data_IF_713795937543
#
_entry.id   IF_713795937543
#
_cell.length_a   1.000
_cell.length_b   1.000
_cell.length_c   1.000
_cell.angle_alpha   90.00
_cell.angle_beta   90.00
_cell.angle_gamma   90.00
#
_symmetry.space_group_name_H-M   'P 1'
#
loop_
_entity.id
_entity.type
_entity.pdbx_description
1 polymer ?
#
# COMPACT_ATOMS: atom_id res chain seq x y z
N UNK A 1 5.94 27.71 -41.29
CA UNK A 1 5.27 27.13 -39.82
C UNK A 1 5.84 26.54 -39.80
N UNK A 2 6.93 26.61 -38.54
CA UNK A 2 7.60 25.11 -37.93
C UNK A 2 6.72 24.21 -37.15
N UNK A 3 6.64 22.61 -37.32
CA UNK A 3 6.14 22.07 -36.93
C UNK A 3 6.54 21.76 -35.55
N UNK A 4 5.79 22.72 -34.43
CA UNK A 4 5.84 22.36 -33.19
C UNK A 4 5.53 20.62 -32.47
N UNK A 5 6.25 20.04 -32.11
CA UNK A 5 5.88 18.56 -31.78
C UNK A 5 5.11 18.65 -30.52
N UNK A 6 3.90 18.30 -30.84
CA UNK A 6 2.79 17.81 -30.22
C UNK A 6 3.09 16.74 -29.19
N UNK A 7 3.42 16.78 -28.25
CA UNK A 7 3.58 15.92 -27.08
C UNK A 7 2.03 15.42 -27.01
N UNK A 8 1.79 14.19 -27.02
CA UNK A 8 0.14 13.21 -26.78
C UNK A 8 0.73 12.40 -25.81
N UNK A 9 -0.27 11.96 -25.48
CA UNK A 9 -0.24 10.37 -24.74
C UNK A 9 -1.63 9.73 -24.76
N UNK A 10 -1.53 8.44 -24.70
CA UNK A 10 -2.53 7.44 -24.92
C UNK A 10 -2.92 7.27 -23.29
N UNK A 11 -4.20 8.05 -23.25
CA UNK A 11 -5.11 7.38 -21.65
C UNK A 11 -5.73 6.59 -22.01
N UNK A 12 -5.59 5.04 -21.14
CA UNK A 12 -6.33 4.65 -20.98
C UNK A 12 -7.93 4.31 -19.98
N UNK A 13 -9.19 3.72 -20.06
CA UNK A 13 -9.69 3.55 -18.74
C UNK A 13 -10.12 2.72 -18.10
N UNK A 14 -9.84 2.54 -17.05
CA UNK A 14 -10.97 1.31 -16.23
C UNK A 14 -12.41 1.82 -16.08
N UNK A 15 -13.26 1.32 -16.69
CA UNK A 15 -14.59 1.78 -16.42
C UNK A 15 -15.10 0.93 -15.12
N UNK A 16 -15.70 1.55 -13.82
CA UNK A 16 -16.22 0.94 -12.80
C UNK A 16 -17.85 1.75 -12.47
N UNK A 17 -18.50 0.58 -12.91
CA UNK A 17 -20.14 0.88 -12.91
C UNK A 17 -20.63 1.89 -11.86
N UNK A 18 -19.67 2.22 -10.58
CA UNK A 18 -20.37 3.04 -9.37
C UNK A 18 -19.16 4.17 -9.43
N UNK A 19 -18.46 4.61 -10.02
CA UNK A 19 -17.24 5.81 -10.04
C UNK A 19 -17.07 6.17 -11.41
N UNK A 20 -17.32 5.42 -12.48
CA UNK A 20 -17.10 5.83 -13.84
C UNK A 20 -15.67 5.44 -14.46
N UNK A 21 -15.21 6.56 -15.57
CA UNK A 21 -14.12 6.09 -15.94
C UNK A 21 -12.89 6.62 -15.32
N UNK A 22 -12.11 5.33 -14.85
CA UNK A 22 -10.82 6.09 -13.90
C UNK A 22 -9.53 5.80 -14.65
N UNK A 23 -8.75 7.16 -15.22
CA UNK A 23 -7.48 6.91 -16.35
C UNK A 23 -6.49 5.92 -15.42
N UNK A 24 -5.72 5.59 -16.72
CA UNK A 24 -4.18 5.03 -16.07
C UNK A 24 -3.31 5.45 -16.63
N UNK A 25 -2.83 6.21 -15.55
CA UNK A 25 -1.80 7.18 -16.33
C UNK A 25 -0.90 6.78 -16.51
N UNK A 26 0.00 5.73 -16.03
CA UNK A 26 0.87 4.67 -16.21
C UNK A 26 0.54 3.36 -16.12
N UNK A 27 1.04 2.01 -17.36
CA UNK A 27 1.35 1.24 -17.24
C UNK A 27 0.17 0.66 -18.20
N UNK A 28 -0.43 -0.69 -18.13
CA UNK A 28 -1.36 -1.24 -19.25
C UNK A 28 -2.29 -2.32 -18.10
N UNK A 29 -3.53 -1.94 -17.36
CA UNK A 29 -4.29 -2.67 -16.73
C UNK A 29 -4.99 -4.02 -17.58
N UNK A 30 -4.04 -4.45 -19.15
CA UNK A 30 -4.76 -5.53 -19.41
C UNK A 30 -3.40 -6.58 -18.95
N UNK A 31 -2.32 -6.00 -18.91
CA UNK A 31 -1.33 -6.30 -18.76
C UNK A 31 -1.15 -7.25 -17.20
N UNK A 32 -2.03 -6.85 -16.15
CA UNK A 32 -2.03 -7.31 -14.79
C UNK A 32 -2.54 -8.51 -14.88
N UNK A 33 -2.69 -9.55 -14.47
CA UNK A 33 -3.03 -10.90 -13.76
C UNK A 33 -4.44 -10.28 -13.89
N UNK A 34 -5.79 -11.77 -14.41
CA UNK A 34 -7.09 -11.14 -14.10
C UNK A 34 -7.47 -11.05 -12.27
N UNK A 35 -7.16 -11.76 -11.42
CA UNK A 35 -7.40 -11.71 -9.90
C UNK A 35 -6.52 -10.50 -9.32
N UNK A 36 -5.45 -9.96 -9.82
CA UNK A 36 -4.98 -8.63 -9.59
C UNK A 36 -6.05 -7.61 -9.81
N UNK A 37 -6.50 -7.65 -11.34
CA UNK A 37 -7.58 -6.61 -12.11
C UNK A 37 -8.74 -6.33 -11.32
N UNK A 38 -9.10 -8.22 -10.65
CA UNK A 38 -10.33 -7.86 -10.05
C UNK A 38 -10.35 -7.32 -8.72
N UNK A 39 -9.22 -7.50 -8.09
CA UNK A 39 -8.85 -6.66 -6.96
C UNK A 39 -8.84 -5.24 -6.65
N UNK A 40 -7.98 -4.73 -7.82
CA UNK A 40 -7.99 -3.30 -8.36
C UNK A 40 -8.98 -3.13 -8.52
N UNK A 41 -10.15 -3.30 -9.43
CA UNK A 41 -11.54 -3.09 -9.64
C UNK A 41 -12.03 -3.05 -8.21
N UNK A 42 -12.42 -3.75 -7.30
CA UNK A 42 -13.04 -3.41 -5.73
C UNK A 42 -12.09 -2.52 -5.16
N UNK A 43 -10.68 -1.82 -4.89
CA UNK A 43 -10.15 -0.82 -4.57
C UNK A 43 -10.16 0.22 -5.08
N UNK A 44 -10.33 0.23 -6.49
CA UNK A 44 -10.87 1.82 -7.15
C UNK A 44 -12.45 1.70 -6.64
N UNK A 45 -13.13 1.06 -6.68
CA UNK A 45 -14.54 1.19 -6.44
C UNK A 45 -14.34 2.15 -4.84
N UNK A 46 -13.48 1.39 -4.09
CA UNK A 46 -13.70 1.81 -2.48
C UNK A 46 -13.08 3.05 -2.51
N UNK A 47 -12.35 3.44 -2.98
CA UNK A 47 -11.59 4.34 -2.47
C UNK A 47 -11.35 5.27 -3.59
N UNK A 48 -11.98 5.26 -4.45
CA UNK A 48 -12.32 6.68 -5.44
C UNK A 48 -11.20 7.53 -5.74
N UNK A 49 -10.33 6.85 -6.51
CA UNK A 49 -8.74 7.67 -6.67
C UNK A 49 -8.92 8.46 -8.04
N UNK A 50 -8.38 9.51 -8.57
CA UNK A 50 -8.58 10.22 -9.26
C UNK A 50 -8.17 9.36 -10.62
N UNK A 51 -6.76 8.72 -10.39
CA UNK A 51 -6.13 7.81 -11.73
C UNK A 51 -5.54 6.99 -11.30
N UNK A 52 -5.02 5.93 -12.02
CA UNK A 52 -4.64 4.43 -11.32
C UNK A 52 -3.08 4.90 -12.17
N UNK A 53 -2.09 4.12 -11.30
CA UNK A 53 -0.91 4.11 -11.74
C UNK A 53 -0.11 2.82 -11.29
N UNK A 54 0.09 2.19 -12.62
CA UNK A 54 0.96 0.74 -11.87
C UNK A 54 2.15 1.24 -12.32
N UNK A 55 3.28 0.34 -11.05
CA UNK A 55 4.35 0.54 -10.93
C UNK A 55 5.47 0.04 -11.62
N UNK A 56 6.65 0.15 -12.33
CA UNK A 56 7.55 -0.62 -13.18
C UNK A 56 8.76 -0.88 -12.43
N UNK A 57 8.59 -0.07 -11.33
CA UNK A 57 9.91 -0.18 -10.65
C UNK A 57 11.19 0.44 -11.49
N UNK A 58 11.29 1.14 -12.41
CA UNK A 58 12.02 1.63 -13.65
C UNK A 58 13.00 2.66 -12.51
N UNK A 59 14.42 3.15 -12.97
CA UNK A 59 15.00 4.21 -12.73
C UNK A 59 14.41 5.20 -13.03
N UNK A 60 13.88 5.53 -14.20
CA UNK A 60 13.57 6.73 -14.60
C UNK A 60 12.10 6.98 -14.00
N UNK A 61 11.37 6.21 -13.37
CA UNK A 61 10.02 6.29 -12.57
C UNK A 61 10.21 6.59 -10.81
N UNK A 62 11.41 6.17 -10.47
CA UNK A 62 12.28 6.39 -9.41
C UNK A 62 12.60 7.73 -9.22
N UNK A 63 12.95 8.37 -10.28
CA UNK A 63 13.58 9.64 -10.80
C UNK A 63 12.37 10.66 -10.95
N UNK A 64 11.77 10.33 -11.59
CA UNK A 64 10.35 11.40 -11.85
C UNK A 64 9.75 11.56 -10.24
N UNK A 65 9.50 9.94 -9.94
CA UNK A 65 8.51 10.12 -8.81
C UNK A 65 9.51 10.75 -7.70
N UNK A 66 11.25 11.15 -7.76
CA UNK A 66 11.91 11.81 -6.39
C UNK A 66 11.58 12.96 -6.68
N UNK A 67 11.77 13.48 -7.92
CA UNK A 67 11.59 15.08 -8.59
C UNK A 67 10.20 15.58 -7.77
N UNK A 68 9.06 15.01 -8.36
CA UNK A 68 7.81 15.81 -7.69
C UNK A 68 7.75 15.44 -5.90
N UNK A 69 8.10 14.45 -5.23
CA UNK A 69 8.49 14.97 -3.85
C UNK A 69 9.54 16.10 -3.22
N UNK A 70 10.51 16.00 -3.65
CA UNK A 70 11.44 17.50 -4.14
C UNK A 70 10.61 18.56 -4.03
N UNK A 71 9.88 18.61 -5.11
CA UNK A 71 9.00 19.84 -6.20
C UNK A 71 8.05 20.21 -5.22
N UNK A 72 6.86 19.06 -4.26
CA UNK A 72 6.25 19.66 -3.16
C UNK A 72 6.85 19.89 -1.98
N UNK A 73 7.84 19.38 -1.70
CA UNK A 73 8.73 19.72 -0.84
C UNK A 73 8.27 18.65 0.36
N UNK A 74 8.19 17.51 0.15
CA UNK A 74 7.81 16.34 1.56
C UNK A 74 9.48 15.71 1.57
N UNK A 75 10.17 15.95 0.20
CA UNK A 75 11.57 15.22 0.19
C UNK A 75 12.40 16.30 0.16
N UNK A 76 13.84 16.57 0.41
CA UNK A 76 14.84 17.36 0.33
C UNK A 76 16.28 16.65 0.24
N UNK A 77 16.96 17.27 -1.17
CA UNK A 77 18.33 16.62 -1.66
C UNK A 77 19.26 17.21 -0.63
N UNK A 78 20.04 15.87 -0.18
CA UNK A 78 21.20 15.85 1.15
C UNK A 78 22.06 16.54 -0.56
N UNK A 79 22.82 17.76 -0.19
CA UNK A 79 23.82 17.98 -1.34
C UNK A 79 24.96 17.60 -0.95
N UNK A 80 25.28 16.72 0.43
CA UNK A 80 26.66 16.27 1.04
C UNK A 80 26.80 14.96 0.09
N UNK A 81 25.44 14.23 -0.30
CA UNK A 81 25.65 13.06 -0.87
C UNK A 81 25.38 12.50 -2.06
N UNK A 82 25.76 11.59 -2.60
CA UNK A 82 25.18 10.91 -4.05
C UNK A 82 23.13 10.73 -3.88
N UNK A 83 22.58 10.88 -4.70
CA UNK A 83 21.40 10.15 -4.75
C UNK A 83 20.95 9.68 -3.29
N UNK A 84 20.58 11.26 -2.27
CA UNK A 84 20.38 10.82 -1.06
C UNK A 84 19.33 12.08 -0.41
N UNK A 85 18.41 12.17 0.00
CA UNK A 85 16.86 13.00 0.14
C UNK A 85 16.75 12.78 2.06
N UNK A 86 16.27 13.79 2.78
CA UNK A 86 15.60 13.90 3.69
C UNK A 86 14.07 13.80 4.15
N UNK A 87 13.30 13.58 4.57
CA UNK A 87 12.08 13.66 4.66
C UNK A 87 11.28 13.75 5.92
N UNK A 88 10.70 14.94 6.59
CA UNK A 88 10.68 15.31 7.65
C UNK A 88 8.60 14.88 7.74
N UNK A 89 8.29 14.29 8.90
CA UNK A 89 7.35 13.15 9.26
C UNK A 89 6.74 14.60 10.20
N UNK A 90 5.06 14.64 9.71
CA UNK A 90 3.93 14.94 11.01
C UNK A 90 4.73 14.32 11.97
N UNK A 91 4.78 15.43 13.39
CA UNK A 91 5.07 14.25 14.75
C UNK A 91 4.54 13.35 15.04
N UNK A 92 2.98 13.43 14.90
CA UNK A 92 2.29 12.83 15.17
C UNK A 92 2.23 11.36 14.45
N UNK A 93 2.99 11.16 13.34
CA UNK A 93 3.04 9.66 12.46
C UNK A 93 5.20 9.55 12.44
N UNK A 94 4.98 9.03 13.56
CA UNK A 94 7.09 8.94 13.30
C UNK A 94 7.35 7.59 13.92
N UNK A 95 6.29 6.65 14.20
CA UNK A 95 6.57 4.87 14.94
C UNK A 95 5.35 4.66 14.29
N UNK A 96 5.49 3.03 14.78
CA UNK A 96 4.51 2.15 14.96
C UNK A 96 3.49 2.19 16.31
N UNK A 97 2.54 2.59 15.88
CA UNK A 97 1.47 2.36 17.19
C UNK A 97 1.08 0.94 17.08
N UNK A 98 1.39 0.09 17.95
CA UNK A 98 1.28 -1.04 18.57
C UNK A 98 -0.67 -1.27 19.14
N UNK A 99 -0.85 -0.16 19.81
CA UNK A 99 -2.18 0.13 20.19
C UNK A 99 -3.23 -0.21 19.08
N UNK A 100 -2.68 0.39 17.69
CA UNK A 100 -4.05 0.28 16.86
C UNK A 100 -2.99 -0.85 15.40
N UNK A 101 -2.87 -1.40 15.89
CA UNK A 101 -2.37 -2.59 15.30
C UNK A 101 -3.22 -4.31 15.51
N UNK A 102 -3.77 -4.60 14.67
CA UNK A 102 -4.59 -5.65 14.76
C UNK A 102 -4.30 -7.13 13.82
N UNK A 103 -5.01 -7.97 14.08
CA UNK A 103 -5.13 -9.57 13.73
C UNK A 103 -6.47 -9.55 13.64
N UNK A 104 -7.33 -10.12 12.57
CA UNK A 104 -8.24 -10.14 12.47
C UNK A 104 -8.48 -11.64 11.58
N UNK A 105 -9.31 -12.75 12.69
CA UNK A 105 -9.40 -14.22 12.23
C UNK A 105 -10.54 -14.37 13.54
N UNK A 106 -11.45 -15.27 12.44
CA UNK A 106 -13.05 -15.47 12.84
C UNK A 106 -12.97 -16.31 14.57
N UNK A 107 -11.86 -16.89 14.89
CA UNK A 107 -11.94 -17.03 16.12
C UNK A 107 -10.85 -16.21 16.78
N UNK A 108 -11.06 -15.46 18.03
CA UNK A 108 -10.13 -14.88 19.29
C UNK A 108 -8.63 -15.70 19.13
N UNK A 109 -8.81 -16.83 19.97
CA UNK A 109 -7.36 -17.57 20.17
C UNK A 109 -6.88 -17.84 19.14
N UNK A 110 -6.99 -18.06 17.76
CA UNK A 110 -6.30 -18.40 16.41
C UNK A 110 -5.24 -17.19 16.46
N UNK A 111 -5.58 -16.00 16.72
CA UNK A 111 -4.41 -14.97 17.01
C UNK A 111 -3.92 -14.74 18.27
N UNK A 112 -4.15 -14.82 19.35
CA UNK A 112 -4.12 -14.34 20.33
C UNK A 112 -4.12 -15.41 21.17
N UNK A 113 -2.94 -15.79 22.29
CA UNK A 113 -3.39 -16.95 23.43
C UNK A 113 -4.26 -16.55 24.48
N UNK A 114 -4.53 -17.30 25.20
CA UNK A 114 -5.40 -16.95 26.44
C UNK A 114 -4.92 -16.45 27.40
N UNK A 115 -5.15 -15.39 27.93
CA UNK A 115 -4.71 -14.34 28.96
C UNK A 115 -5.45 -14.71 30.07
N UNK A 116 -5.26 -14.61 31.43
CA UNK A 116 -6.20 -14.31 32.71
C UNK A 116 -7.13 -13.10 32.57
N UNK A 117 -7.81 -13.03 33.45
CA UNK A 117 -8.92 -12.21 33.32
C UNK A 117 -8.42 -10.94 33.90
N UNK A 118 -8.20 -9.85 33.11
CA UNK A 118 -7.76 -8.38 33.75
C UNK A 118 -6.75 -8.28 33.37
N UNK A 119 -5.79 -9.39 32.54
CA UNK A 119 -4.82 -8.80 31.60
C UNK A 119 -4.87 -8.40 30.69
N UNK A 120 -4.06 -7.89 30.27
CA UNK A 120 -3.82 -7.11 28.70
C UNK A 120 -3.13 -8.22 28.00
N UNK A 121 -3.42 -9.19 26.96
CA UNK A 121 -2.78 -9.86 26.15
C UNK A 121 -1.42 -8.52 25.56
N UNK A 122 0.17 -9.15 25.86
CA UNK A 122 1.14 -8.22 25.30
C UNK A 122 1.57 -9.25 23.64
N UNK A 123 1.10 -10.25 23.60
CA UNK A 123 1.55 -10.84 22.13
C UNK A 123 0.16 -10.11 20.97
N UNK A 124 -0.17 -10.02 21.07
CA UNK A 124 -1.63 -9.20 20.23
C UNK A 124 -2.27 -8.71 20.60
N UNK A 125 -3.12 -7.84 19.03
CA UNK A 125 -4.20 -7.49 19.77
C UNK A 125 -5.32 -8.11 18.31
N UNK A 126 -6.32 -8.57 19.12
CA UNK A 126 -7.40 -9.24 17.85
C UNK A 126 -8.43 -8.26 18.01
N UNK A 127 -8.82 -8.22 17.10
CA UNK A 127 -10.15 -7.54 16.90
C UNK A 127 -11.45 -8.79 15.56
N UNK A 128 -12.66 -8.71 16.15
CA UNK A 128 -13.81 -9.41 15.09
C UNK A 128 -14.02 -9.04 14.15
N UNK A 129 -14.06 -9.87 12.99
CA UNK A 129 -14.24 -9.69 11.65
C UNK A 129 -15.44 -7.94 11.38
N UNK A 130 -16.60 -8.03 12.68
CA UNK A 130 -17.70 -7.63 12.41
C UNK A 130 -17.08 -6.34 13.30
N UNK A 131 -16.62 -6.13 14.17
CA UNK A 131 -16.34 -4.76 14.59
C UNK A 131 -14.82 -4.26 13.65
N UNK A 132 -13.70 -5.22 13.09
CA UNK A 132 -13.10 -4.64 11.96
C UNK A 132 -13.81 -4.07 10.66
N UNK A 133 -14.84 -4.44 10.10
CA UNK A 133 -16.03 -4.08 9.19
C UNK A 133 -16.53 -2.61 9.22
N UNK A 134 -16.94 -1.96 10.39
CA UNK A 134 -17.22 -1.05 10.58
C UNK A 134 -16.04 -0.30 10.92
N UNK A 135 -14.53 -0.43 11.45
CA UNK A 135 -13.89 0.32 11.47
C UNK A 135 -13.03 0.44 9.89
N UNK A 136 -13.16 -0.40 9.46
CA UNK A 136 -12.37 -0.29 7.72
C UNK A 136 -13.79 0.72 7.01
N UNK A 137 -15.34 0.45 7.17
CA UNK A 137 -16.51 1.06 6.42
C UNK A 137 -16.23 2.78 6.78
N UNK A 138 -15.64 2.91 8.03
CA UNK A 138 -15.83 4.63 8.64
C UNK A 138 -14.32 5.43 8.09
N UNK A 139 -13.18 4.25 7.31
CA UNK A 139 -11.91 4.71 6.89
C UNK A 139 -12.30 4.66 5.31
N UNK A 140 -12.06 3.93 4.48
CA UNK A 140 -11.91 3.67 3.65
C UNK A 140 -12.73 4.13 1.91
N UNK A 141 -13.69 3.97 2.48
CA UNK A 141 -14.66 4.83 1.13
C UNK A 141 -14.43 6.27 0.95
N UNK A 142 -13.74 6.12 -0.13
CA UNK A 142 -13.18 8.03 -0.75
C UNK A 142 -12.34 8.45 -0.24
N UNK A 143 -11.22 7.46 0.25
CA UNK A 143 -9.99 8.01 1.08
C UNK A 143 -9.14 8.46 0.23
N UNK A 144 -9.18 8.26 -0.90
CA UNK A 144 -8.21 8.41 -2.20
C UNK A 144 -8.78 9.59 -2.94
N UNK A 145 -9.60 9.83 -3.00
CA UNK A 145 -10.42 11.28 -3.62
C UNK A 145 -9.33 12.32 -3.81
N UNK A 146 -9.30 12.36 -5.18
CA UNK A 146 -8.23 13.39 -5.60
C UNK A 146 -6.86 12.94 -5.53
N UNK A 147 -6.77 11.66 -4.81
CA UNK A 147 -4.69 11.29 -5.33
C UNK A 147 -5.08 10.15 -6.19
N UNK A 148 -3.75 10.07 -6.48
CA UNK A 148 -3.49 9.08 -7.45
C UNK A 148 -3.40 7.58 -6.89
N UNK A 149 -4.14 6.51 -7.12
CA UNK A 149 -3.74 4.94 -6.73
C UNK A 149 -2.27 4.64 -7.58
N UNK A 150 -1.65 4.03 -6.48
CA UNK A 150 -0.23 3.22 -6.78
C UNK A 150 -0.37 1.99 -6.99
N UNK A 151 -0.39 1.44 -7.98
CA UNK A 151 -0.11 -0.15 -7.72
C UNK A 151 1.51 -0.62 -7.99
N UNK A 152 2.29 -1.08 -6.64
CA UNK A 152 3.37 -2.03 -6.76
C UNK A 152 3.41 -3.12 -6.32
N UNK A 153 3.56 -3.80 -7.69
CA UNK A 153 3.92 -5.37 -8.12
C UNK A 153 5.37 -5.25 -6.90
N UNK A 154 5.28 -6.27 -5.89
CA UNK A 154 6.76 -6.82 -5.31
C UNK A 154 7.10 -7.90 -4.90
N UNK A 155 8.20 -8.17 -4.82
CA UNK A 155 8.58 -9.59 -4.35
C UNK A 155 9.48 -9.77 -3.48
N UNK A 156 8.66 -10.63 -2.31
CA UNK A 156 9.95 -10.57 -1.06
C UNK A 156 10.57 -12.00 -1.21
N UNK A 157 11.81 -11.36 -1.61
CA UNK A 157 13.08 -12.64 -2.08
C UNK A 157 13.08 -12.08 -3.36
N UNK A 158 13.95 -13.08 -3.92
CA UNK A 158 14.71 -12.92 -5.14
C UNK A 158 13.39 -13.69 -6.38
N UNK A 159 13.15 -12.60 -7.70
CA UNK A 159 11.79 -13.08 -8.42
C UNK A 159 12.36 -14.09 -9.12
N UNK A 160 11.39 -15.03 -8.86
CA UNK A 160 11.22 -16.32 -9.23
C UNK A 160 11.75 -17.72 -8.26
N UNK A 161 12.34 -17.04 -7.13
CA UNK A 161 12.66 -18.00 -6.12
C UNK A 161 11.50 -18.94 -5.27
N UNK A 162 11.65 -20.14 -5.28
CA UNK A 162 10.76 -21.26 -4.66
C UNK A 162 10.04 -20.70 -3.70
N UNK A 163 11.00 -20.08 -2.90
CA UNK A 163 10.56 -18.99 -1.26
C UNK A 163 10.20 -18.13 -1.52
N UNK A 164 10.24 -17.23 -2.55
CA UNK A 164 9.84 -16.06 -2.59
C UNK A 164 8.05 -15.70 -2.73
N UNK A 165 7.68 -14.99 -1.93
CA UNK A 165 6.38 -14.41 -2.03
C UNK A 165 5.53 -12.72 -2.56
N UNK A 166 5.03 -13.22 -3.61
CA UNK A 166 4.29 -11.80 -4.69
C UNK A 166 3.78 -11.46 -3.44
N UNK A 167 3.55 -10.00 -3.59
CA UNK A 167 3.07 -8.88 -2.99
C UNK A 167 2.05 -8.15 -3.97
N UNK A 168 1.09 -7.26 -3.61
CA UNK A 168 0.59 -6.04 -4.56
C UNK A 168 -0.02 -5.08 -3.42
N UNK A 169 1.03 -4.09 -3.40
CA UNK A 169 0.31 -3.00 -2.65
C UNK A 169 0.20 -1.88 -3.61
N UNK A 170 -1.40 -1.72 -3.07
CA UNK A 170 -2.33 -0.54 -3.60
C UNK A 170 -1.77 1.05 -2.40
N UNK A 171 -1.04 1.67 -3.31
CA UNK A 171 -1.14 3.00 -2.26
C UNK A 171 -1.59 4.12 -2.66
N UNK A 172 -1.87 5.40 -1.93
CA UNK A 172 -1.80 6.65 -2.54
C UNK A 172 -0.94 7.75 -1.93
N UNK A 173 0.95 7.20 -1.65
CA UNK A 173 1.43 7.94 -0.95
C UNK A 173 2.93 7.59 -2.15
N UNK A 174 3.69 8.53 -3.23
CA UNK A 174 4.46 8.54 -3.41
C UNK A 174 6.15 8.11 -2.75
N UNK A 175 5.90 8.33 -1.28
CA UNK A 175 7.04 7.81 -0.25
C UNK A 175 6.94 6.56 0.05
N UNK A 176 5.88 5.94 -0.16
CA UNK A 176 5.38 4.41 0.03
C UNK A 176 6.20 3.78 -1.24
N UNK A 177 6.17 4.51 -2.41
CA UNK A 177 6.45 3.75 -3.81
C UNK A 177 7.79 4.04 -3.88
N UNK A 178 8.38 4.89 -3.27
CA UNK A 178 10.03 5.48 -3.54
C UNK A 178 10.70 4.23 -2.58
N UNK A 179 10.44 4.02 -1.29
CA UNK A 179 10.38 3.09 0.07
C UNK A 179 10.64 1.92 -0.36
N UNK A 180 9.10 1.27 -0.80
CA UNK A 180 9.19 -0.06 -1.73
C UNK A 180 10.22 -0.63 -2.51
N UNK A 181 10.29 0.41 -3.42
CA UNK A 181 11.66 0.26 -4.60
C UNK A 181 13.17 -0.07 -4.01
N UNK A 182 13.14 0.42 -2.50
CA UNK A 182 14.58 0.25 -2.23
C UNK A 182 14.24 -0.70 -1.31
N UNK A 183 13.03 -1.21 -0.39
CA UNK A 183 12.90 -2.54 0.25
C UNK A 183 12.51 -3.27 -0.08
N UNK A 184 12.23 -3.68 -0.91
CA UNK A 184 11.77 -5.02 -1.79
C UNK A 184 12.13 -4.89 -3.19
N UNK A 185 12.02 -6.01 -3.93
CA UNK A 185 12.07 -6.17 -5.48
C UNK A 185 10.79 -5.81 -6.25
N UNK A 186 11.19 -4.08 -6.71
CA UNK A 186 9.78 -4.01 -7.81
C UNK A 186 9.77 -3.81 -9.13
N UNK A 187 9.38 -4.53 -10.21
CA UNK A 187 9.42 -5.00 -11.34
C UNK A 187 8.06 -5.43 -11.92
N UNK A 188 8.04 -4.63 -13.42
CA UNK A 188 6.50 -5.83 -14.16
C UNK A 188 7.16 -7.19 -14.54
N UNK A 189 8.35 -7.53 -14.23
CA UNK A 189 8.23 -9.16 -14.40
C UNK A 189 7.74 -10.02 -13.54
N UNK A 190 7.02 -9.20 -12.43
CA UNK A 190 6.72 -10.38 -11.00
C UNK A 190 5.29 -10.37 -11.70
N UNK A 191 4.68 -9.50 -12.60
CA UNK A 191 3.49 -10.14 -13.74
C UNK A 191 3.28 -11.55 -14.31
N UNK A 192 4.55 -11.77 -14.70
CA UNK A 192 5.06 -13.05 -15.44
C UNK A 192 5.35 -14.03 -14.40
N UNK A 193 5.47 -13.99 -13.37
CA UNK A 193 5.98 -14.84 -12.18
C UNK A 193 4.33 -15.03 -11.50
N UNK A 194 3.82 -14.31 -11.63
CA UNK A 194 2.29 -14.39 -10.51
C UNK A 194 1.36 -14.92 -11.93
N UNK A 195 1.71 -16.47 -11.74
CA UNK A 195 0.71 -17.49 -12.45
C UNK A 195 -0.81 -17.49 -12.22
N UNK A 196 -1.52 -17.47 -12.97
CA UNK A 196 -3.49 -17.65 -13.25
C UNK A 196 -4.06 -17.82 -11.86
N UNK A 197 -3.33 -18.68 -11.36
CA UNK A 197 -3.90 -19.67 -10.43
C UNK A 197 -3.74 -19.27 -8.78
N UNK A 198 -2.09 -18.75 -8.89
CA UNK A 198 -1.10 -17.86 -7.73
C UNK A 198 -1.82 -17.07 -6.61
N UNK A 199 -2.13 -17.80 -5.20
CA UNK A 199 -2.36 -16.48 -4.66
C UNK A 199 -1.43 -15.54 -3.74
N UNK A 200 -1.39 -14.40 -3.72
CA UNK A 200 -0.67 -12.98 -3.78
C UNK A 200 -1.01 -12.26 -2.71
N UNK A 201 -0.52 -11.74 -1.89
CA UNK A 201 -0.46 -11.34 -0.70
C UNK A 201 -1.21 -9.51 -0.85
N UNK A 202 -2.45 -9.58 -0.71
CA UNK A 202 -3.20 -7.85 -1.10
C UNK A 202 -2.80 -7.15 -0.35
N UNK A 203 -2.23 -5.80 -0.93
CA UNK A 203 -2.20 -5.28 0.24
C UNK A 203 -2.62 -3.06 0.08
N UNK A 204 -3.46 -3.11 0.77
CA UNK A 204 -4.23 -2.13 0.82
C UNK A 204 -3.45 -0.90 1.82
N UNK A 205 -3.59 0.45 1.49
CA UNK A 205 -2.65 0.94 2.06
C UNK A 205 -2.87 2.77 1.41
N UNK A 206 -3.79 3.53 2.98
CA UNK A 206 -4.03 4.77 2.46
C UNK A 206 -3.69 5.87 3.37
N UNK A 207 -2.77 6.84 3.28
CA UNK A 207 -2.76 8.26 3.77
C UNK A 207 -3.89 8.74 4.75
N UNK A 208 -5.05 8.68 4.28
CA UNK A 208 -6.41 8.83 4.51
C UNK A 208 -6.59 10.01 4.82
N UNK A 209 -6.43 11.07 3.85
CA UNK A 209 -6.24 12.32 3.47
C UNK A 209 -6.50 13.01 2.15
N UNK A 210 -7.72 12.65 2.05
CA UNK A 210 -8.78 12.71 0.68
C UNK A 210 -8.71 14.01 0.48
N UNK A 211 -8.89 14.81 -1.18
CA UNK A 211 -8.96 15.65 -1.55
C UNK A 211 -9.81 16.29 -2.17
N UNK A 212 -10.39 17.63 -1.91
CA UNK A 212 -9.70 18.88 -1.61
C UNK A 212 -9.30 18.58 -0.06
N UNK A 213 -8.32 18.93 0.89
CA UNK A 213 -8.16 19.06 2.42
C UNK A 213 -8.11 20.64 2.56
N UNK A 214 -8.78 20.31 4.33
CA UNK A 214 -9.03 21.75 4.28
C UNK A 214 -8.10 21.75 5.17
N UNK A 215 -6.98 21.14 6.14
CA UNK A 215 -6.64 21.55 6.85
C UNK A 215 -4.94 21.50 6.36
N UNK A 216 -4.03 22.68 6.92
CA UNK A 216 -2.65 22.48 6.70
C UNK A 216 -1.87 21.26 6.72
N UNK A 217 -1.39 20.08 5.50
CA UNK A 217 -0.87 19.28 6.30
C UNK A 217 0.57 19.37 6.12
N UNK A 218 1.31 19.25 7.97
CA UNK A 218 2.49 19.36 8.35
C UNK A 218 3.74 18.81 7.93
N UNK A 219 4.58 19.95 7.75
CA UNK A 219 5.96 19.49 6.95
C UNK A 219 5.46 18.68 5.26
N UNK A 220 4.48 18.82 4.96
CA UNK A 220 3.99 18.49 3.61
C UNK A 220 4.06 16.89 3.93
N UNK A 221 3.88 16.26 4.66
CA UNK A 221 3.69 15.05 5.20
C UNK A 221 1.82 14.50 5.48
N UNK A 222 1.26 14.27 4.89
CA UNK A 222 -0.42 13.96 4.81
C UNK A 222 -0.16 12.38 5.71
N UNK A 223 -1.32 12.86 6.75
CA UNK A 223 -1.32 11.86 7.79
C UNK A 223 -2.92 11.36 8.07
N UNK A 224 -3.24 10.75 8.95
CA UNK A 224 -4.69 10.70 9.99
C UNK A 224 -4.45 10.17 10.93
N UNK A 225 -3.36 10.86 12.00
CA UNK A 225 -3.34 9.82 13.41
C UNK A 225 -4.57 9.64 13.88
N UNK A 226 -5.30 10.32 14.05
CA UNK A 226 -6.19 9.90 14.83
C UNK A 226 -7.45 8.63 14.23
N UNK A 227 -7.55 8.42 13.36
CA UNK A 227 -7.97 7.34 12.56
C UNK A 227 -7.28 6.30 12.19
N UNK A 228 -6.08 6.31 12.42
CA UNK A 228 -4.51 5.31 12.63
C UNK A 228 -5.34 4.08 12.60
N UNK A 229 -5.22 3.40 11.64
CA UNK A 229 -5.17 1.47 11.75
C UNK A 229 -4.31 0.39 10.92
N UNK A 230 -3.85 -0.66 11.41
CA UNK A 230 -3.28 -1.31 10.88
C UNK A 230 -3.74 -2.63 10.99
N UNK A 231 -4.12 -3.38 10.08
CA UNK A 231 -5.03 -4.80 10.66
C UNK A 231 -4.34 -5.42 9.41
N UNK A 232 -4.28 -6.90 9.70
CA UNK A 232 -3.85 -8.25 9.08
C UNK A 232 -5.14 -9.01 9.13
N UNK A 233 -5.01 -9.84 8.12
CA UNK A 233 -6.38 -10.94 7.84
C UNK A 233 -5.67 -11.89 7.20
N UNK A 234 -4.59 -12.97 8.32
CA UNK A 234 -3.73 -13.35 7.79
C UNK A 234 -4.67 -15.19 7.26
N UNK A 235 -5.78 -15.40 7.26
CA UNK A 235 -6.21 -16.27 6.60
C UNK A 235 -6.94 -15.97 5.20
N UNK A 236 -7.08 -15.35 4.59
CA UNK A 236 -7.43 -14.14 2.85
C UNK A 236 -6.20 -13.73 3.01
N UNK A 237 -4.86 -13.64 3.28
CA UNK A 237 -3.82 -12.82 2.97
C UNK A 237 -4.00 -11.74 2.56
N UNK A 238 -4.69 -10.86 3.33
CA UNK A 238 -4.80 -9.30 3.10
C UNK A 238 -3.75 -8.38 4.14
N UNK A 239 -3.94 -7.30 3.62
CA UNK A 239 -3.17 -6.46 4.96
C UNK A 239 -3.80 -5.01 4.66
N UNK A 240 -4.50 -4.68 5.54
CA UNK A 240 -4.94 -2.99 5.14
C UNK A 240 -4.16 -2.22 6.04
N UNK A 241 -3.61 -0.96 5.72
CA UNK A 241 -3.24 0.17 6.78
C UNK A 241 -3.75 1.45 6.13
N UNK A 242 -4.11 2.24 7.12
CA UNK A 242 -4.79 3.77 7.26
C UNK A 242 -4.11 4.50 8.16
N UNK A 243 -4.23 6.10 7.56
CA UNK A 243 -4.23 6.92 8.37
C UNK A 243 -2.45 7.11 7.99
N UNK A 244 -1.29 6.24 8.63
CA UNK A 244 -0.20 6.58 8.56
C UNK A 244 0.97 6.55 7.39
N UNK A 245 1.53 7.23 7.10
CA UNK A 245 2.70 7.00 5.79
C UNK A 245 4.18 7.07 6.57
N UNK A 246 4.05 6.30 7.86
CA UNK A 246 5.42 5.86 8.34
C UNK A 246 5.92 4.14 8.22
N UNK A 247 6.99 4.52 7.60
CA UNK A 247 7.73 3.12 7.73
C UNK A 247 6.91 2.24 8.18
N UNK A 248 6.82 1.30 9.01
CA UNK A 248 6.72 -0.40 9.41
C UNK A 248 4.70 -0.10 9.11
N UNK A 249 4.01 0.80 9.03
CA UNK A 249 2.54 1.11 8.23
C UNK A 249 2.66 0.95 7.58
N UNK A 250 3.11 1.44 6.52
CA UNK A 250 3.04 1.75 5.37
C UNK A 250 3.86 1.11 4.24
N UNK A 251 5.17 0.98 4.54
CA UNK A 251 5.76 -0.16 3.61
C UNK A 251 5.22 -1.71 3.53
N UNK A 252 4.43 -1.87 3.40
CA UNK A 252 3.34 -3.47 3.95
C UNK A 252 4.04 -4.51 3.63
N UNK A 253 5.07 -4.69 2.58
CA UNK A 253 6.28 -5.79 2.60
C UNK A 253 7.16 -5.99 3.82
N UNK A 254 7.79 -4.98 4.75
CA UNK A 254 8.27 -4.95 5.41
C UNK A 254 8.36 -5.96 7.20
N UNK A 255 7.07 -5.63 8.19
CA UNK A 255 6.49 -6.17 9.33
C UNK A 255 5.28 -6.74 8.71
N UNK A 256 3.78 -5.69 8.27
CA UNK A 256 3.11 -6.78 7.87
C UNK A 256 3.16 -8.29 7.17
N UNK A 257 3.52 -8.27 6.40
CA UNK A 257 3.99 -9.25 5.58
C UNK A 257 5.18 -10.12 5.90
N UNK A 258 6.43 -9.64 5.50
CA UNK A 258 7.08 -10.54 5.60
C UNK A 258 7.30 -11.22 7.43
N UNK A 259 6.50 -10.65 8.51
CA UNK A 259 6.54 -11.26 9.57
C UNK A 259 5.03 -11.68 9.98
N UNK A 260 4.20 -10.71 9.91
CA UNK A 260 2.29 -11.36 9.95
C UNK A 260 1.96 -12.62 9.75
N UNK A 261 2.20 -12.10 8.42
CA UNK A 261 0.98 -12.79 7.02
C UNK A 261 2.36 -14.13 7.06
N UNK A 262 3.55 -13.59 6.28
CA UNK A 262 4.24 -14.92 6.49
C UNK A 262 4.57 -15.95 7.45
N UNK A 263 4.35 -15.33 8.94
CA UNK A 263 4.34 -16.83 10.34
C UNK A 263 2.91 -17.62 10.05
N UNK A 264 1.69 -16.58 9.71
CA UNK A 264 0.69 -17.39 9.22
C UNK A 264 0.78 -18.43 7.53
N UNK A 265 1.58 -17.94 6.79
CA UNK A 265 1.62 -18.76 5.87
C UNK A 265 2.64 -19.76 6.26
N UNK A 266 3.71 -19.70 7.07
CA UNK A 266 4.55 -20.80 7.21
C UNK A 266 4.19 -21.83 8.16
N UNK A 267 2.98 -21.62 8.75
CA UNK A 267 2.48 -22.62 9.97
C UNK A 267 1.76 -23.23 8.78
N UNK A 268 1.12 -22.52 7.67
CA UNK A 268 0.00 -23.59 6.79
C UNK A 268 0.94 -24.15 5.52
N UNK A 269 1.99 -23.40 5.33
CA UNK A 269 2.92 -24.65 4.40
C UNK A 269 4.33 -25.16 5.23
N UNK A 270 4.01 -25.32 6.34
CA UNK A 270 5.53 -26.11 7.37
C UNK A 270 6.31 -25.65 7.05
N UNK A 271 6.64 -24.69 7.06
CA UNK A 271 8.13 -24.08 6.75
C UNK A 271 8.40 -23.36 8.02
N UNK A 272 7.80 -23.40 9.23
CA UNK A 272 8.25 -23.01 10.82
C UNK A 272 9.04 -24.21 11.26
#
# INVERSE_FOLDING_TARGET
MEDIPVQFAEVHYVSIQKVGNVPVTKGDFQSVPPKVQAWLAQMIQLCTPRAVYICDGSEEEAEMVTNKLVERGTLTQLTKYENCYICWTDPRDVARVESKTFIVTDEKYASVPHSREGVKCVLGQWMSPDDMKKELDDRLPGCMGGRMLYVIPFSMGPIGSPLSKIGVQITDSNYVLLSMRVMTRVSSEIWKHLRHDEEFVKCLHSVGLPRPHVQKVVNNWPCNPEKTLIVHFPDIRKVISFGSGYGGNSLLGKKCFALRIAGRIAKDEGCA
#
